data_IF_914143754958
#
_entry.id   IF_914143754958
#
_cell.length_a   1.000
_cell.length_b   1.000
_cell.length_c   1.000
_cell.angle_alpha   90.00
_cell.angle_beta   90.00
_cell.angle_gamma   90.00
#
_symmetry.space_group_name_H-M   'P 1'
#
loop_
_entity.id
_entity.type
_entity.pdbx_description
1 polymer ?
#
# COMPACT_ATOMS: atom_id res chain seq x y z
N UNK A 1 38.03 -25.79 -7.44
CA UNK A 1 38.89 -26.29 -6.56
C UNK A 1 39.04 -24.54 -6.05
N UNK A 2 38.35 -24.26 -4.65
CA UNK A 2 37.38 -24.53 -3.92
C UNK A 2 36.30 -23.77 -3.25
N UNK A 3 35.56 -24.20 -3.09
CA UNK A 3 33.79 -23.53 -2.44
C UNK A 3 34.29 -23.24 -1.02
N UNK A 4 34.08 -22.72 -0.46
CA UNK A 4 33.89 -22.45 1.10
C UNK A 4 32.24 -22.08 1.60
N UNK A 5 31.40 -23.10 1.84
CA UNK A 5 29.79 -22.58 2.21
C UNK A 5 30.51 -22.69 3.57
N UNK A 6 30.16 -21.52 4.11
CA UNK A 6 29.84 -21.10 5.82
C UNK A 6 28.38 -21.89 5.85
N UNK A 7 28.34 -23.11 6.77
CA UNK A 7 27.51 -23.63 7.77
C UNK A 7 26.99 -22.86 9.18
N UNK A 8 26.20 -22.70 8.91
CA UNK A 8 25.92 -22.18 10.26
C UNK A 8 25.56 -22.78 10.78
N UNK A 9 25.63 -23.90 11.85
CA UNK A 9 25.33 -24.49 12.93
C UNK A 9 24.21 -23.99 14.21
N UNK A 10 22.75 -24.32 13.71
CA UNK A 10 21.91 -23.67 14.76
C UNK A 10 22.13 -25.03 15.88
N UNK A 11 22.60 -24.08 17.26
CA UNK A 11 22.81 -24.78 18.43
C UNK A 11 21.40 -25.16 19.40
N UNK A 12 20.80 -26.80 18.96
CA UNK A 12 19.11 -26.56 20.03
C UNK A 12 19.49 -27.11 21.18
N UNK A 13 18.71 -25.87 21.86
CA UNK A 13 18.78 -25.32 23.60
C UNK A 13 17.74 -26.65 23.88
N UNK A 14 18.05 -27.75 24.08
CA UNK A 14 17.46 -28.86 25.40
C UNK A 14 16.96 -27.95 26.29
N UNK A 15 15.62 -27.68 26.39
CA UNK A 15 15.26 -27.09 27.98
C UNK A 15 14.55 -28.75 28.66
N UNK A 16 15.13 -28.67 29.73
CA UNK A 16 14.99 -29.80 30.60
C UNK A 16 13.41 -29.08 31.50
N UNK A 17 12.15 -30.76 31.36
CA UNK A 17 11.36 -30.32 32.03
C UNK A 17 11.47 -30.98 33.70
N UNK A 18 11.31 -30.05 34.54
CA UNK A 18 11.58 -30.58 36.13
C UNK A 18 10.15 -30.56 36.73
N UNK A 19 9.34 -31.52 36.83
CA UNK A 19 8.20 -31.72 37.79
C UNK A 19 8.01 -31.24 39.01
N UNK A 20 7.23 -30.83 39.17
CA UNK A 20 6.99 -30.06 41.00
C UNK A 20 5.62 -30.22 40.78
N UNK A 21 5.03 -31.23 41.89
CA UNK A 21 3.69 -31.98 42.08
C UNK A 21 3.14 -30.84 43.30
N UNK A 22 1.92 -30.32 43.12
CA UNK A 22 1.30 -29.64 44.07
C UNK A 22 -0.15 -30.37 43.60
N UNK A 23 -0.96 -30.83 44.56
CA UNK A 23 -2.12 -31.10 44.58
C UNK A 23 -2.86 -29.91 45.03
N UNK A 24 -3.83 -29.79 44.31
CA UNK A 24 -4.71 -28.49 44.04
C UNK A 24 -5.82 -29.09 44.20
N UNK A 25 -7.11 -28.43 44.97
CA UNK A 25 -8.55 -29.03 44.77
C UNK A 25 -9.27 -28.46 43.42
N UNK A 26 -10.03 -28.72 42.24
CA UNK A 26 -10.81 -28.41 41.04
C UNK A 26 -11.92 -28.43 41.46
N UNK A 27 -12.09 -26.88 41.66
CA UNK A 27 -13.47 -26.09 41.38
C UNK A 27 -13.74 -26.62 39.80
N UNK A 28 -14.48 -27.06 39.45
CA UNK A 28 -14.95 -27.23 37.86
C UNK A 28 -15.69 -25.95 37.45
N UNK A 29 -15.14 -24.88 37.24
CA UNK A 29 -15.90 -23.81 36.68
C UNK A 29 -16.16 -24.10 35.26
N UNK A 30 -17.61 -24.91 34.78
CA UNK A 30 -17.87 -24.64 33.71
C UNK A 30 -17.74 -23.76 32.86
N UNK A 31 -16.70 -23.48 32.30
CA UNK A 31 -16.33 -21.57 31.38
C UNK A 31 -16.96 -22.78 29.80
N UNK A 32 -18.35 -22.48 29.61
CA UNK A 32 -18.76 -22.47 28.50
C UNK A 32 -17.74 -22.02 26.99
N UNK A 33 -17.17 -22.56 26.33
CA UNK A 33 -16.35 -21.88 25.44
C UNK A 33 -16.96 -21.23 24.65
N UNK A 34 -16.63 -19.83 24.96
CA UNK A 34 -17.47 -18.70 23.48
C UNK A 34 -17.02 -19.08 22.28
N UNK A 35 -17.88 -19.80 21.58
CA UNK A 35 -17.75 -19.73 20.23
C UNK A 35 -16.85 -18.13 20.26
N UNK A 36 -15.69 -18.52 19.05
CA UNK A 36 -15.12 -17.29 18.25
C UNK A 36 -16.21 -16.98 17.24
N UNK A 37 -16.90 -15.79 17.99
CA UNK A 37 -18.34 -14.96 16.90
C UNK A 37 -17.38 -14.27 15.57
N UNK A 38 -17.86 -15.22 15.01
CA UNK A 38 -16.87 -14.56 13.13
C UNK A 38 -17.23 -13.37 13.10
N UNK A 39 -15.93 -12.63 13.40
CA UNK A 39 -16.11 -10.85 13.03
C UNK A 39 -16.61 -10.98 11.30
N UNK A 40 -17.65 -9.98 11.41
CA UNK A 40 -17.80 -9.69 10.23
C UNK A 40 -16.87 -9.06 9.16
N UNK A 41 -16.66 -10.03 7.89
CA UNK A 41 -15.93 -9.60 6.89
C UNK A 41 -16.00 -8.01 6.98
N UNK A 42 -14.87 -6.78 6.92
CA UNK A 42 -15.08 -5.95 6.64
C UNK A 42 -15.64 -5.47 5.60
N UNK A 43 -16.98 -4.72 5.66
CA UNK A 43 -17.62 -3.99 4.66
C UNK A 43 -17.10 -2.65 3.99
N UNK A 44 -16.44 -2.63 3.07
CA UNK A 44 -15.79 -1.35 2.59
C UNK A 44 -16.69 -0.71 2.13
N UNK A 45 -16.70 0.60 1.98
CA UNK A 45 -17.54 1.36 1.21
C UNK A 45 -17.46 1.63 -0.16
N UNK A 46 -18.36 1.31 -0.94
CA UNK A 46 -18.04 1.11 -2.60
C UNK A 46 -18.29 3.11 -2.74
N UNK A 47 -17.41 3.63 -3.39
CA UNK A 47 -17.02 4.72 -3.71
C UNK A 47 -18.03 4.71 -5.06
N UNK A 48 -18.96 5.07 -5.22
CA UNK A 48 -19.72 5.55 -6.50
C UNK A 48 -18.01 6.38 -7.85
N UNK A 49 -18.18 5.39 -8.66
CA UNK A 49 -17.51 6.47 -9.86
C UNK A 49 -18.14 7.35 -10.69
N UNK A 50 -17.20 8.63 -10.19
CA UNK A 50 -18.08 9.95 -10.83
C UNK A 50 -18.65 9.58 -12.06
N UNK A 51 -20.23 9.13 -12.34
CA UNK A 51 -20.32 9.27 -13.57
C UNK A 51 -20.58 10.35 -14.54
N UNK A 52 -20.13 11.88 -13.78
CA UNK A 52 -19.51 12.88 -14.64
C UNK A 52 -18.86 12.39 -15.68
N UNK A 53 -18.97 12.92 -17.00
CA UNK A 53 -18.21 12.90 -18.15
C UNK A 53 -16.93 13.42 -17.90
N UNK A 54 -15.65 12.37 -17.75
CA UNK A 54 -14.39 12.86 -17.03
C UNK A 54 -14.02 14.00 -17.43
N UNK A 55 -13.25 14.86 -16.96
CA UNK A 55 -12.92 16.36 -17.36
C UNK A 55 -12.04 15.61 -18.10
N UNK A 56 -12.30 16.19 -19.65
CA UNK A 56 -11.85 15.40 -20.61
C UNK A 56 -10.04 15.63 -20.18
N UNK A 57 -9.76 14.13 -20.34
CA UNK A 57 -8.81 13.50 -19.72
C UNK A 57 -7.50 14.49 -20.72
N UNK A 58 -6.18 15.13 -20.33
CA UNK A 58 -5.46 16.22 -20.88
C UNK A 58 -5.09 14.87 -21.90
N UNK A 59 -5.17 15.51 -23.56
CA UNK A 59 -5.49 14.83 -24.54
C UNK A 59 -4.04 14.06 -24.56
N UNK A 60 -3.21 14.32 -23.97
CA UNK A 60 -1.60 13.64 -23.75
C UNK A 60 -0.71 14.32 -22.44
N UNK A 61 -0.21 13.46 -21.47
CA UNK A 61 0.77 13.54 -21.01
C UNK A 61 2.57 14.16 -21.81
N UNK A 62 2.51 15.26 -21.64
CA UNK A 62 3.60 15.74 -22.25
C UNK A 62 4.95 15.23 -20.98
N UNK A 63 5.04 14.76 -20.78
CA UNK A 63 6.28 14.44 -19.95
C UNK A 63 6.73 13.25 -20.18
N UNK A 64 8.16 13.06 -20.93
CA UNK A 64 8.69 11.44 -21.37
C UNK A 64 8.35 10.43 -20.66
N UNK A 65 9.19 10.91 -19.96
CA UNK A 65 9.74 9.76 -18.88
C UNK A 65 10.26 10.82 -17.06
N UNK A 66 10.47 9.85 -16.19
CA UNK A 66 11.10 10.38 -14.99
C UNK A 66 12.17 9.10 -15.09
N UNK A 67 13.32 9.63 -15.22
CA UNK A 67 14.43 9.18 -14.63
C UNK A 67 14.76 8.39 -13.73
N UNK A 68 15.73 7.01 -13.37
CA UNK A 68 15.89 6.13 -12.07
C UNK A 68 16.27 7.28 -11.40
N UNK A 69 15.47 7.34 -9.84
CA UNK A 69 15.60 7.87 -8.70
C UNK A 69 15.40 8.92 -8.63
N UNK A 70 14.40 10.08 -9.76
CA UNK A 70 13.58 11.46 -10.34
C UNK A 70 12.52 11.25 -9.20
N UNK A 71 11.85 11.89 -8.75
CA UNK A 71 11.05 12.42 -8.23
C UNK A 71 10.50 13.68 -9.16
N UNK A 72 9.12 13.73 -9.09
CA UNK A 72 8.44 15.25 -9.36
C UNK A 72 6.94 15.42 -8.81
N UNK A 73 6.93 16.41 -7.73
CA UNK A 73 5.75 16.80 -7.23
C UNK A 73 4.74 17.32 -8.11
N UNK A 74 3.41 17.77 -8.16
CA UNK A 74 2.30 18.55 -8.54
C UNK A 74 2.69 19.87 -8.80
N UNK A 75 3.35 20.66 -8.29
CA UNK A 75 3.89 21.76 -8.10
C UNK A 75 4.89 21.91 -9.80
N UNK A 76 5.59 20.81 -10.01
CA UNK A 76 6.25 20.71 -10.80
C UNK A 76 7.85 20.26 -10.38
N UNK A 77 8.04 20.42 -9.28
CA UNK A 77 9.21 20.42 -8.53
C UNK A 77 10.27 18.99 -8.60
N UNK A 78 11.02 19.27 -8.83
CA UNK A 78 12.24 18.04 -9.03
C UNK A 78 12.81 17.73 -7.70
N UNK A 79 12.87 18.71 -6.55
CA UNK A 79 13.08 18.58 -5.34
C UNK A 79 12.06 18.43 -4.04
N UNK A 80 11.15 18.71 -3.98
CA UNK A 80 10.06 18.89 -3.33
C UNK A 80 10.09 17.89 -3.01
N UNK A 81 10.27 17.26 -1.11
CA UNK A 81 9.88 15.89 -0.60
C UNK A 81 8.73 15.45 -1.06
N UNK A 82 8.62 13.92 -1.18
CA UNK A 82 7.37 13.59 -0.40
C UNK A 82 6.00 14.38 0.64
N UNK A 83 7.05 14.41 1.50
CA UNK A 83 6.33 15.16 2.66
C UNK A 83 5.98 16.52 2.39
N UNK A 84 6.78 17.39 1.71
CA UNK A 84 6.35 18.88 0.86
C UNK A 84 5.07 18.93 0.12
N UNK A 85 5.16 17.47 -0.42
CA UNK A 85 3.97 17.48 -1.41
C UNK A 85 3.07 16.85 -1.32
N UNK A 86 2.95 15.61 -1.12
CA UNK A 86 1.70 15.20 -0.35
C UNK A 86 1.21 15.11 1.09
N UNK A 87 2.20 16.19 2.07
CA UNK A 87 2.16 16.14 3.49
C UNK A 87 2.84 15.01 4.24
N UNK A 88 2.67 15.36 5.94
CA UNK A 88 3.32 14.60 6.40
C UNK A 88 2.41 13.30 6.68
N UNK A 89 2.48 12.34 7.06
CA UNK A 89 1.64 10.89 7.95
C UNK A 89 1.39 11.35 8.99
N UNK A 90 -0.10 11.34 9.53
CA UNK A 90 -0.45 11.92 10.31
C UNK A 90 -0.44 10.83 11.38
N UNK A 91 -1.34 9.61 11.32
CA UNK A 91 -0.96 8.44 12.20
C UNK A 91 -0.92 7.16 11.27
N UNK A 92 -0.77 5.99 11.79
CA UNK A 92 -0.91 4.50 10.83
C UNK A 92 -2.27 3.88 11.54
N UNK A 93 -2.62 3.73 10.35
CA UNK A 93 -4.35 3.10 10.22
C UNK A 93 -3.57 1.47 10.63
N UNK A 94 -4.41 1.61 11.67
CA UNK A 94 -4.22 -0.09 12.37
C UNK A 94 -5.09 -0.71 11.94
N UNK A 95 -5.27 -2.07 11.10
CA UNK A 95 -6.35 -3.02 10.73
C UNK A 95 -6.94 -2.59 11.70
N UNK A 96 -8.78 -2.68 11.38
CA UNK A 96 -9.83 -2.98 12.03
C UNK A 96 -10.44 -1.83 13.23
N UNK A 97 -9.00 -0.88 13.37
CA UNK A 97 -9.17 0.81 13.61
C UNK A 97 -10.11 1.58 12.49
N UNK A 98 -10.88 2.49 13.63
CA UNK A 98 -12.41 3.20 12.48
C UNK A 98 -11.57 4.08 11.52
N UNK A 99 -10.17 4.39 11.78
CA UNK A 99 -9.88 4.84 10.12
C UNK A 99 -9.77 3.60 9.22
N UNK A 100 -8.78 2.86 9.44
CA UNK A 100 -9.27 1.38 8.83
C UNK A 100 -10.72 1.35 8.01
N UNK A 101 -11.71 1.25 8.72
CA UNK A 101 -13.18 0.90 7.87
C UNK A 101 -13.14 2.33 6.87
N UNK A 102 -12.69 3.10 6.55
CA UNK A 102 -12.89 4.77 5.82
C UNK A 102 -12.03 4.62 4.60
N UNK A 103 -10.81 3.50 4.48
CA UNK A 103 -10.43 3.06 2.88
C UNK A 103 -11.69 2.49 2.62
N UNK A 104 -11.14 2.64 1.34
CA UNK A 104 -11.85 1.89 -0.04
C UNK A 104 -11.14 0.89 -0.90
N UNK A 105 -11.86 -0.12 -1.57
CA UNK A 105 -11.16 -1.11 -2.37
C UNK A 105 -11.89 -1.89 -3.26
N UNK A 106 -13.64 -1.17 -3.60
CA UNK A 106 -14.03 -1.31 -4.77
C UNK A 106 -13.53 -0.45 -6.11
N UNK A 107 -12.51 -1.14 -6.20
CA UNK A 107 -12.03 -0.20 -7.43
C UNK A 107 -11.72 -0.38 -8.60
N UNK A 108 -11.43 0.28 -9.67
CA UNK A 108 -11.76 0.18 -11.10
C UNK A 108 -11.66 -1.61 -11.30
N UNK A 109 -12.41 -2.50 -12.55
CA UNK A 109 -12.14 -3.98 -12.76
C UNK A 109 -11.03 -4.18 -13.97
N UNK A 110 -10.44 -2.94 -14.39
CA UNK A 110 -9.53 -3.20 -15.00
C UNK A 110 -7.67 -2.64 -14.34
N UNK A 111 -8.16 -2.27 -13.39
CA UNK A 111 -6.56 -2.54 -12.68
C UNK A 111 -6.27 -3.93 -12.14
N UNK A 112 -4.95 -4.15 -11.90
CA UNK A 112 -4.23 -5.62 -12.00
C UNK A 112 -3.69 -5.09 -10.51
N UNK A 113 -3.75 -6.06 -9.51
CA UNK A 113 -3.61 -6.17 -8.00
C UNK A 113 -2.28 -7.21 -8.06
N UNK A 114 -1.53 -7.22 -7.13
CA UNK A 114 -0.52 -8.05 -7.12
C UNK A 114 -0.72 -9.02 -5.77
N UNK A 115 -1.15 -8.61 -4.45
CA UNK A 115 -1.93 -9.08 -3.53
C UNK A 115 -1.08 -10.24 -2.91
N UNK A 116 0.32 -10.23 -3.07
CA UNK A 116 1.24 -11.56 -2.58
C UNK A 116 1.14 -11.84 -1.22
N UNK A 117 0.32 -10.85 -0.33
CA UNK A 117 0.31 -11.26 1.18
C UNK A 117 -0.50 -12.41 1.39
N UNK A 118 0.09 -13.04 2.44
CA UNK A 118 -0.84 -14.28 3.07
C UNK A 118 -2.04 -13.54 3.64
N UNK A 119 -2.93 -14.33 3.74
CA UNK A 119 -4.25 -13.94 4.47
C UNK A 119 -3.87 -14.31 5.90
N UNK A 120 -4.33 -13.24 6.63
CA UNK A 120 -5.52 -11.56 6.12
C UNK A 120 -5.11 -11.00 5.63
N UNK A 121 -3.83 -10.51 5.00
CA UNK A 121 -3.43 -9.53 4.70
C UNK A 121 -3.44 -9.32 3.28
N UNK A 122 -3.82 -10.43 2.24
CA UNK A 122 -3.80 -10.41 0.70
C UNK A 122 -4.75 -9.40 0.20
N UNK A 123 -5.21 -8.55 0.40
CA UNK A 123 -6.70 -7.68 0.18
C UNK A 123 -6.24 -6.23 0.54
N UNK A 124 -4.74 -5.90 1.19
CA UNK A 124 -4.05 -4.84 1.41
C UNK A 124 -3.54 -3.80 0.64
N UNK A 125 -3.04 -4.16 -1.01
CA UNK A 125 -2.83 -3.99 -2.06
C UNK A 125 -4.13 -3.56 -2.36
N UNK A 126 -5.65 -3.58 -1.99
CA UNK A 126 -6.63 -3.25 -2.59
C UNK A 126 -7.06 -1.88 -1.86
N UNK A 127 -6.96 -1.80 -0.84
CA UNK A 127 -7.23 -0.75 0.53
C UNK A 127 -6.47 0.45 0.04
N UNK A 128 -6.89 1.67 0.20
CA UNK A 128 -6.24 3.20 -0.03
C UNK A 128 -7.09 4.20 0.26
N UNK A 129 -7.02 4.80 0.91
CA UNK A 129 -7.61 6.77 0.60
C UNK A 129 -8.38 7.08 -0.36
N UNK A 130 -9.86 7.08 -0.01
CA UNK A 130 -10.77 7.49 -1.04
C UNK A 130 -10.08 8.72 -1.56
N UNK A 131 -9.57 9.45 -1.75
CA UNK A 131 -8.64 10.65 -2.60
C UNK A 131 -7.93 10.09 -3.39
N UNK A 132 -7.69 8.53 -3.39
CA UNK A 132 -6.67 7.78 -4.32
C UNK A 132 -7.17 7.30 -5.50
N UNK A 133 -8.81 7.21 -5.54
CA UNK A 133 -9.60 6.34 -6.68
C UNK A 133 -9.59 7.86 -7.81
N UNK A 134 -9.35 9.01 -7.66
CA UNK A 134 -9.47 9.55 -9.01
C UNK A 134 -8.47 9.63 -10.04
N UNK A 135 -7.34 9.86 -9.06
CA UNK A 135 -5.89 9.73 -10.05
C UNK A 135 -5.38 8.38 -10.44
N UNK A 136 -5.48 7.32 -9.81
CA UNK A 136 -5.76 6.21 -10.05
C UNK A 136 -6.49 5.39 -11.68
N UNK A 137 -7.59 6.16 -11.33
CA UNK A 137 -8.77 5.95 -12.72
C UNK A 137 -8.20 6.55 -13.77
N UNK A 138 -7.90 7.65 -13.70
CA UNK A 138 -7.26 8.63 -14.46
C UNK A 138 -5.58 7.99 -15.13
N UNK A 139 -5.07 7.87 -14.09
CA UNK A 139 -3.54 6.94 -14.58
C UNK A 139 -4.21 5.25 -15.33
N UNK A 140 -5.34 4.94 -14.94
CA UNK A 140 -5.55 3.16 -15.78
C UNK A 140 -5.57 3.65 -16.82
N UNK A 141 -6.80 5.18 -17.22
CA UNK A 141 -6.83 5.17 -18.60
C UNK A 141 -5.75 5.87 -19.42
N UNK A 142 -4.95 6.27 -19.17
CA UNK A 142 -3.61 7.03 -19.60
C UNK A 142 -2.73 6.01 -19.83
N UNK A 143 -2.41 4.85 -19.22
CA UNK A 143 -1.92 3.59 -19.20
C UNK A 143 -2.14 3.39 -20.39
N UNK A 144 -3.23 2.52 -20.60
CA UNK A 144 -4.37 1.95 -21.48
C UNK A 144 -4.04 2.66 -22.85
N UNK A 145 -4.60 3.88 -22.76
CA UNK A 145 -4.09 4.97 -23.98
C UNK A 145 -2.32 5.03 -24.44
N UNK A 146 -1.96 4.98 -23.77
CA UNK A 146 -0.36 5.57 -23.72
C UNK A 146 0.14 3.80 -24.79
N UNK A 147 -0.68 2.96 -24.33
CA UNK A 147 0.11 1.27 -24.72
C UNK A 147 -0.89 0.29 -25.70
N UNK A 148 -1.93 1.45 -26.21
CA UNK A 148 -2.72 0.71 -27.43
C UNK A 148 -3.66 -0.36 -26.50
N UNK A 149 -3.83 0.05 -25.55
CA UNK A 149 -4.96 -1.48 -24.34
C UNK A 149 -4.04 -2.63 -24.05
N UNK A 150 -2.74 -2.56 -24.72
CA UNK A 150 -1.91 -4.15 -24.70
C UNK A 150 -1.30 -3.78 -22.80
N UNK A 151 -1.47 -2.64 -22.06
CA UNK A 151 -0.80 -2.63 -20.71
C UNK A 151 -1.81 -1.89 -20.03
N UNK A 152 -2.32 -2.95 -18.97
CA UNK A 152 -2.36 -2.21 -17.93
C UNK A 152 -2.16 -1.81 -16.94
N UNK A 153 -2.60 -1.17 -16.08
CA UNK A 153 -1.80 -0.58 -14.41
C UNK A 153 -1.51 -1.38 -13.35
N UNK A 154 -0.88 -1.47 -13.19
CA UNK A 154 -0.74 -3.17 -11.72
C UNK A 154 -0.31 -2.31 -10.25
N UNK A 155 -0.79 -2.02 -9.11
CA UNK A 155 -0.96 -2.20 -8.11
C UNK A 155 0.27 -3.62 -7.47
N UNK A 156 1.35 -2.46 -6.95
CA UNK A 156 1.82 -4.26 -5.61
C UNK A 156 1.51 -3.51 -4.58
N UNK A 157 1.67 -2.44 -4.30
CA UNK A 157 1.57 -2.24 -2.49
C UNK A 157 0.89 -0.26 -2.49
N UNK A 158 -0.36 -0.86 -1.51
CA UNK A 158 -1.26 0.23 -1.08
C UNK A 158 -1.04 0.69 0.34
N UNK A 159 -2.05 0.53 1.00
CA UNK A 159 -2.18 1.02 2.53
C UNK A 159 -1.50 -1.15 3.27
N UNK A 160 -0.47 -0.79 3.74
CA UNK A 160 0.66 -1.25 4.25
C UNK A 160 0.37 -1.46 5.61
N UNK A 161 -0.09 -2.71 6.36
CA UNK A 161 -0.04 -2.89 7.98
C UNK A 161 0.96 -3.32 8.68
N UNK A 162 2.05 -3.45 7.69
CA UNK A 162 3.30 -4.60 8.31
C UNK A 162 4.23 -3.86 8.81
N UNK A 163 4.27 -2.32 8.31
CA UNK A 163 5.02 -1.48 8.13
C UNK A 163 6.14 -1.50 7.33
N UNK A 164 6.29 -2.16 6.20
CA UNK A 164 7.30 -2.66 4.98
C UNK A 164 7.94 -1.93 4.44
N UNK A 165 7.10 -0.18 4.32
CA UNK A 165 8.01 0.74 3.65
C UNK A 165 8.57 1.44 4.68
N UNK A 166 9.93 2.25 4.65
CA UNK A 166 10.54 2.71 5.28
C UNK A 166 11.31 1.76 6.53
N UNK A 167 12.10 1.14 5.64
CA UNK A 167 12.92 -0.46 6.37
C UNK A 167 14.40 0.45 6.63
N UNK A 168 14.50 1.32 6.39
CA UNK A 168 15.66 2.15 6.88
C UNK A 168 15.64 2.60 8.04
N UNK A 169 14.52 2.79 8.80
CA UNK A 169 14.50 3.24 10.03
C UNK A 169 14.15 2.35 11.01
N UNK A 170 15.09 1.66 11.97
CA UNK A 170 15.08 0.44 12.74
C UNK A 170 13.87 0.83 13.58
N UNK A 171 13.48 1.97 14.60
CA UNK A 171 12.50 2.32 15.28
C UNK A 171 11.29 2.07 14.83
N UNK A 172 10.37 1.06 14.93
CA UNK A 172 8.78 1.00 14.31
C UNK A 172 8.33 2.20 14.40
N UNK A 173 8.39 2.92 15.94
CA UNK A 173 7.92 4.14 16.51
C UNK A 173 7.93 5.51 15.21
N UNK A 174 9.26 5.24 14.39
CA UNK A 174 9.31 6.46 14.09
C UNK A 174 9.34 6.66 12.19
N UNK A 175 8.66 5.22 11.80
CA UNK A 175 8.33 4.93 10.45
C UNK A 175 7.69 5.94 9.88
N UNK A 176 7.35 6.42 8.29
CA UNK A 176 6.69 7.70 8.48
C UNK A 176 6.30 7.23 7.20
N UNK A 177 6.10 6.20 6.04
CA UNK A 177 5.61 6.21 4.88
C UNK A 177 4.11 6.24 5.06
N UNK A 178 3.99 6.99 3.74
CA UNK A 178 2.46 7.28 3.68
C UNK A 178 1.52 6.19 3.28
N UNK A 179 2.10 5.39 2.96
CA UNK A 179 1.35 3.22 2.78
C UNK A 179 0.63 3.41 4.00
N UNK A 180 1.22 3.59 4.86
CA UNK A 180 0.55 3.15 6.71
C UNK A 180 -0.84 4.05 6.49
N UNK A 181 -1.01 4.57 5.68
CA UNK A 181 -2.72 5.47 6.03
C UNK A 181 -3.62 5.30 4.90
N UNK A 182 -2.73 4.38 3.86
CA UNK A 182 -3.26 4.66 2.05
C UNK A 182 -3.41 5.64 1.20
N UNK A 183 -2.09 6.49 1.38
CA UNK A 183 -1.95 7.81 0.95
C UNK A 183 -1.04 7.35 0.13
N UNK A 184 -0.46 6.27 -0.74
CA UNK A 184 0.73 5.58 -1.67
C UNK A 184 0.15 4.79 -2.31
N UNK A 185 1.00 4.63 -2.94
CA UNK A 185 1.07 3.71 -4.24
C UNK A 185 2.56 3.00 -4.61
N UNK A 186 2.22 2.12 -4.96
CA UNK A 186 3.36 1.26 -5.80
C UNK A 186 3.06 0.20 -6.99
N UNK A 187 3.62 1.16 -7.83
CA UNK A 187 2.92 0.81 -9.21
C UNK A 187 3.89 0.08 -10.58
N UNK A 188 3.28 -0.88 -11.58
CA UNK A 188 4.50 -1.19 -12.33
C UNK A 188 2.61 -1.27 -13.05
N UNK A 189 3.73 -2.21 -14.68
CA UNK A 189 2.81 -2.55 -15.59
C UNK A 189 2.52 -3.78 -15.57
N UNK A 190 1.14 -4.24 -16.09
CA UNK A 190 0.78 -5.62 -16.61
C UNK A 190 0.69 -5.64 -17.93
N UNK A 191 1.76 -6.70 -18.87
CA UNK A 191 2.90 -7.31 -18.32
C UNK A 191 3.86 -6.47 -17.32
N UNK A 192 4.46 -7.19 -16.82
CA UNK A 192 5.41 -6.45 -16.13
C UNK A 192 6.47 -6.35 -17.00
N UNK A 193 7.12 -4.52 -17.33
CA UNK A 193 7.98 -4.10 -18.12
C UNK A 193 8.63 -3.28 -17.39
N UNK A 194 10.10 -3.27 -16.91
CA UNK A 194 11.01 -2.08 -16.44
C UNK A 194 11.24 -1.13 -17.39
N UNK A 195 11.22 -1.46 -18.47
CA UNK A 195 11.56 -0.07 -19.40
C UNK A 195 10.55 0.85 -20.06
N UNK A 196 9.14 0.96 -19.30
CA UNK A 196 7.68 1.51 -19.13
C UNK A 196 7.88 2.20 -17.59
N UNK A 197 8.62 1.71 -17.14
CA UNK A 197 8.58 2.58 -15.60
C UNK A 197 8.68 3.91 -15.16
N UNK A 198 9.82 4.67 -15.96
CA UNK A 198 9.53 6.20 -16.26
C UNK A 198 8.53 7.08 -16.40
N UNK A 199 7.99 6.45 -17.75
CA UNK A 199 6.81 6.51 -18.72
C UNK A 199 5.78 6.61 -17.47
N UNK A 200 5.87 5.22 -17.10
CA UNK A 200 4.26 5.34 -16.00
C UNK A 200 4.53 6.58 -15.01
N UNK A 201 5.83 7.06 -14.71
CA UNK A 201 6.05 7.57 -13.60
C UNK A 201 5.33 9.03 -13.77
N UNK A 202 5.60 9.33 -15.36
CA UNK A 202 5.03 10.34 -15.98
C UNK A 202 4.16 10.92 -16.10
N UNK A 203 3.03 9.40 -16.54
CA UNK A 203 1.53 9.33 -16.57
C UNK A 203 1.08 9.46 -15.00
N UNK A 204 1.85 9.19 -13.83
CA UNK A 204 0.95 8.99 -12.91
C UNK A 204 1.14 10.54 -12.29
N UNK A 205 2.09 11.41 -12.73
CA UNK A 205 2.47 12.67 -12.23
C UNK A 205 0.75 13.39 -13.12
N UNK A 206 0.61 12.94 -14.44
CA UNK A 206 -0.46 13.54 -15.39
C UNK A 206 -1.42 13.14 -15.17
N UNK A 207 -1.69 12.07 -14.11
CA UNK A 207 -2.77 11.52 -13.79
C UNK A 207 -3.09 12.22 -12.31
N UNK A 208 -2.42 13.26 -11.65
CA UNK A 208 -2.58 14.49 -10.14
C UNK A 208 -2.56 13.67 -9.49
N UNK A 209 -1.57 13.06 -9.38
CA UNK A 209 -0.53 12.27 -7.90
C UNK A 209 0.24 13.35 -7.41
N UNK A 210 0.49 14.02 -6.12
CA UNK A 210 0.94 14.99 -5.48
C UNK A 210 2.51 15.09 -5.74
N UNK A 211 2.81 13.86 -5.38
CA UNK A 211 4.36 12.95 -5.60
C UNK A 211 4.20 11.83 -6.08
N UNK A 212 5.35 12.17 -6.82
CA UNK A 212 6.07 10.37 -7.53
C UNK A 212 7.24 10.21 -7.62
N UNK A 213 7.88 8.88 -7.50
CA UNK A 213 9.25 9.00 -8.04
C UNK A 213 9.76 7.28 -8.55
N UNK A 214 10.45 7.93 -8.99
CA UNK A 214 10.85 6.69 -10.36
C UNK A 214 11.90 5.86 -9.08
N UNK A 215 10.99 4.74 -8.33
CA UNK A 215 12.69 4.07 -7.26
C UNK A 215 12.97 2.77 -8.21
N UNK A 216 12.71 2.73 -9.62
CA UNK A 216 13.77 1.98 -10.22
C UNK A 216 13.24 0.53 -10.35
N UNK A 217 12.78 -0.23 -9.29
CA UNK A 217 11.85 -1.36 -9.86
C UNK A 217 10.21 -1.27 -9.59
N UNK A 218 10.04 0.07 -9.24
CA UNK A 218 8.65 0.34 -9.24
C UNK A 218 8.11 1.38 -9.51
N UNK A 219 7.32 2.19 -9.71
CA UNK A 219 6.94 4.09 -9.39
C UNK A 219 5.98 4.48 -8.86
N UNK A 220 6.49 4.50 -7.20
CA UNK A 220 5.76 5.40 -6.04
C UNK A 220 4.98 6.49 -6.38
N UNK A 221 4.11 6.69 -5.92
CA UNK A 221 3.13 7.97 -5.94
C UNK A 221 2.01 8.16 -5.04
N UNK A 222 1.93 9.54 -4.47
CA UNK A 222 1.61 9.49 -3.40
C UNK A 222 0.20 10.95 -3.74
N UNK A 223 -0.69 11.01 -2.61
CA UNK A 223 -1.29 11.89 -2.80
C UNK A 223 -1.57 12.77 -1.36
N UNK A 224 -2.01 13.80 -1.08
CA UNK A 224 -2.27 15.13 -0.27
C UNK A 224 -3.76 14.93 -0.45
N UNK A 225 -4.19 14.29 1.43
CA UNK A 225 -5.34 14.50 1.64
C UNK A 225 -5.15 14.77 3.13
N UNK A 226 -6.77 14.91 3.44
CA UNK A 226 -6.92 14.96 5.30
C UNK A 226 -6.72 13.58 5.71
N UNK A 227 -6.28 13.46 6.44
CA UNK A 227 -5.88 11.97 6.93
C UNK A 227 -7.43 11.41 7.92
N UNK A 228 -7.43 10.26 7.46
CA UNK A 228 -8.93 9.42 7.37
C UNK A 228 -8.79 9.71 9.96
N UNK A 229 -7.28 9.11 9.67
CA UNK A 229 -7.07 9.36 11.39
C UNK A 229 -7.62 10.62 12.12
N UNK A 230 -8.47 11.73 11.44
CA UNK A 230 -8.98 12.59 12.35
C UNK A 230 -10.43 12.25 12.12
N UNK A 231 -11.10 11.65 11.00
CA UNK A 231 -12.28 10.86 11.05
C UNK A 231 -13.21 10.81 12.34
N UNK A 232 -12.43 9.73 13.03
CA UNK A 232 -12.75 9.22 14.01
C UNK A 232 -12.21 9.50 15.42
N UNK A 233 -12.18 11.13 15.52
CA UNK A 233 -11.55 11.44 16.53
C UNK A 233 -12.39 12.19 17.23
N UNK A 234 -13.84 11.99 17.28
CA UNK A 234 -15.24 12.46 17.61
C UNK A 234 -15.76 11.12 18.50
#
# INVERSE_FOLDING_TARGET
MDGTKTIIIFLGILMALSACTSAGSSNKVNITRLDPLATPAPTFSTVDFPTDPAPTVASSCPLTALSYNQHLSATGSYTETETQAAGAIACRIERYSCPYYHLVGNLDPHLVFKQEEEAPLDQEDIFMHPAMVAPLVRLSQLVEQEWGGAVRLRITDAYDSLLEHDLSQPDLARRQSLHFEGRSVDLTTWPIDLSKYGRLCALAHCAGFDWVHNEGDHCHASIQADSLCWSCAQ
#
